data_IF_093181346469
#
_entry.id   IF_093181346469
#
_cell.length_a   1.000
_cell.length_b   1.000
_cell.length_c   1.000
_cell.angle_alpha   90.00
_cell.angle_beta   90.00
_cell.angle_gamma   90.00
#
_symmetry.space_group_name_H-M   'P 1'
#
loop_
_entity.id
_entity.type
_entity.pdbx_description
1 polymer ?
#
# COMPACT_ATOMS: atom_id res chain seq x y z
N UNK A 1 -9.50 30.59 -26.06
CA UNK A 1 -10.49 30.88 -24.61
C UNK A 1 -11.76 30.82 -25.22
N UNK A 2 -12.84 30.05 -24.44
CA UNK A 2 -14.31 29.88 -24.50
C UNK A 2 -15.05 29.80 -23.46
N UNK A 3 -15.66 30.63 -22.73
CA UNK A 3 -16.34 30.44 -21.28
C UNK A 3 -17.86 30.03 -22.24
N UNK A 4 -18.25 28.65 -21.09
CA UNK A 4 -19.43 28.21 -21.76
C UNK A 4 -20.46 28.67 -20.26
N UNK A 5 -20.72 29.55 -20.25
CA UNK A 5 -22.50 29.96 -19.84
C UNK A 5 -23.05 28.58 -19.15
N UNK A 6 -23.41 28.70 -17.79
CA UNK A 6 -24.85 28.74 -17.33
C UNK A 6 -25.59 28.45 -18.15
N UNK A 7 -26.49 26.78 -17.83
CA UNK A 7 -28.18 26.52 -17.69
C UNK A 7 -28.54 25.78 -16.98
N UNK A 8 -29.35 26.56 -16.12
CA UNK A 8 -30.23 25.90 -14.61
C UNK A 8 -31.38 25.28 -15.61
N UNK A 9 -31.13 23.96 -15.36
CA UNK A 9 -32.82 23.58 -15.66
C UNK A 9 -33.47 22.74 -14.24
N UNK A 10 -34.55 22.90 -13.59
CA UNK A 10 -34.75 22.38 -12.53
C UNK A 10 -35.78 21.75 -13.08
N UNK A 11 -35.89 20.51 -13.18
CA UNK A 11 -36.95 19.30 -13.12
C UNK A 11 -36.49 18.16 -12.45
N UNK A 12 -37.17 17.37 -11.83
CA UNK A 12 -38.49 17.33 -11.49
C UNK A 12 -38.58 16.16 -9.74
N UNK A 13 -39.43 16.54 -9.28
CA UNK A 13 -39.51 15.51 -7.86
C UNK A 13 -40.61 14.69 -8.50
N UNK A 14 -39.93 13.36 -8.19
CA UNK A 14 -40.20 12.23 -8.38
C UNK A 14 -40.26 11.37 -7.36
N UNK A 15 -41.70 11.00 -6.46
CA UNK A 15 -41.72 10.24 -5.26
C UNK A 15 -41.67 9.18 -5.61
N UNK A 16 -40.30 8.11 -5.07
CA UNK A 16 -40.27 6.51 -5.31
C UNK A 16 -40.92 5.94 -4.34
N UNK A 17 -41.93 5.38 -4.61
CA UNK A 17 -42.37 4.66 -3.38
C UNK A 17 -41.54 3.18 -3.31
N UNK A 18 -41.67 3.13 -2.12
CA UNK A 18 -40.72 1.68 -1.65
C UNK A 18 -41.18 0.65 -2.13
N UNK A 19 -39.58 0.21 -2.61
CA UNK A 19 -39.82 -1.31 -2.76
C UNK A 19 -38.16 -1.75 -1.95
N UNK A 20 -38.56 -2.08 -1.21
CA UNK A 20 -36.59 -2.37 -0.35
C UNK A 20 -36.04 -3.95 -1.64
N UNK A 21 -35.26 -3.18 -1.75
CA UNK A 21 -33.93 -3.98 -2.50
C UNK A 21 -32.96 -4.78 -1.73
N UNK A 22 -33.15 -5.81 -1.40
CA UNK A 22 -32.30 -6.79 -0.50
C UNK A 22 -31.24 -6.26 -1.57
N UNK A 23 -29.72 -5.48 -1.19
CA UNK A 23 -28.93 -5.91 -1.33
C UNK A 23 -28.05 -6.76 -1.06
N UNK A 24 -28.20 -8.04 -1.58
CA UNK A 24 -26.96 -9.13 -1.94
C UNK A 24 -25.63 -8.09 -1.96
N UNK A 25 -25.11 -8.38 -0.58
CA UNK A 25 -23.53 -7.97 -0.30
C UNK A 25 -23.06 -9.55 -1.41
N UNK A 26 -22.53 -9.32 -2.83
CA UNK A 26 -21.66 -10.30 -3.60
C UNK A 26 -20.20 -9.59 -2.23
N UNK A 27 -19.83 -11.01 -1.32
CA UNK A 27 -18.35 -10.48 -1.08
C UNK A 27 -18.06 -11.64 -2.06
N UNK A 28 -16.93 -10.39 -2.71
CA UNK A 28 -15.94 -10.60 -3.37
C UNK A 28 -14.88 -11.58 -3.01
N UNK A 29 -14.30 -12.31 -3.43
CA UNK A 29 -13.50 -13.79 -3.21
C UNK A 29 -12.31 -12.52 -2.70
N UNK A 30 -11.52 -12.20 -1.70
CA UNK A 30 -10.06 -11.84 -1.69
C UNK A 30 -9.84 -12.73 -2.40
N UNK A 31 -8.74 -12.04 -3.66
CA UNK A 31 -7.93 -12.66 -4.34
C UNK A 31 -6.86 -12.18 -3.09
N UNK A 32 -6.59 -13.26 -2.36
CA UNK A 32 -4.95 -13.38 -1.92
C UNK A 32 -3.83 -13.18 -2.78
N UNK A 33 -3.37 -12.04 -2.60
CA UNK A 33 -2.76 -11.48 -4.01
C UNK A 33 -1.61 -12.58 -4.10
N UNK A 34 -1.34 -13.08 -5.23
CA UNK A 34 -0.26 -14.10 -5.20
C UNK A 34 1.37 -13.13 -5.08
N UNK A 35 1.77 -13.43 -3.76
CA UNK A 35 3.17 -13.08 -3.09
C UNK A 35 4.55 -13.46 -4.42
N UNK A 36 5.11 -13.09 -5.08
CA UNK A 36 6.55 -13.45 -5.02
C UNK A 36 7.10 -13.61 -3.78
N UNK A 37 7.58 -15.21 -3.75
CA UNK A 37 8.19 -15.94 -2.74
C UNK A 37 10.12 -14.74 -2.93
N UNK A 38 10.66 -14.90 -1.58
CA UNK A 38 12.05 -14.21 -2.04
C UNK A 38 12.94 -15.43 -1.06
N UNK A 39 14.08 -15.74 -1.32
CA UNK A 39 15.09 -16.50 -0.98
C UNK A 39 14.67 -15.97 0.72
N UNK A 40 14.95 -17.30 1.74
CA UNK A 40 15.01 -17.47 2.90
C UNK A 40 15.84 -16.18 4.01
N UNK A 41 16.98 -16.42 3.10
CA UNK A 41 18.50 -15.66 3.64
C UNK A 41 18.33 -13.79 3.34
N UNK A 42 17.75 -13.66 2.57
CA UNK A 42 16.84 -11.93 2.21
C UNK A 42 16.10 -11.67 2.86
N UNK A 43 14.84 -12.98 2.55
CA UNK A 43 13.51 -12.25 3.79
C UNK A 43 14.20 -11.88 5.13
N UNK A 44 15.06 -12.55 6.08
CA UNK A 44 15.75 -13.07 7.23
C UNK A 44 16.61 -11.72 7.19
N UNK A 45 17.75 -11.28 6.40
CA UNK A 45 18.55 -10.10 6.28
C UNK A 45 17.46 -8.79 6.01
N UNK A 46 16.49 -8.64 5.48
CA UNK A 46 15.40 -7.67 5.00
C UNK A 46 14.92 -7.25 6.68
N UNK A 47 14.20 -8.03 7.28
CA UNK A 47 13.45 -8.07 8.46
C UNK A 47 14.62 -7.79 9.70
N UNK A 48 15.94 -8.24 9.90
CA UNK A 48 16.80 -7.83 10.50
C UNK A 48 17.26 -6.46 10.50
N UNK A 49 17.55 -5.84 8.96
CA UNK A 49 17.97 -4.77 9.08
C UNK A 49 16.75 -3.33 9.26
N UNK A 50 15.60 -4.04 8.92
CA UNK A 50 14.65 -3.10 9.41
C UNK A 50 14.15 -3.12 10.80
N UNK A 51 14.27 -3.78 11.63
CA UNK A 51 13.83 -3.98 12.74
C UNK A 51 14.91 -3.01 13.80
N UNK A 52 16.43 -3.47 13.27
CA UNK A 52 17.59 -2.66 14.02
C UNK A 52 17.42 -1.18 13.59
N UNK A 53 16.99 -0.83 12.48
CA UNK A 53 16.96 0.48 11.98
C UNK A 53 15.72 1.70 11.95
N UNK A 54 14.80 0.93 12.53
CA UNK A 54 13.74 1.04 12.94
C UNK A 54 13.82 1.58 14.71
N UNK A 55 14.09 0.65 15.37
CA UNK A 55 14.19 1.00 16.25
C UNK A 55 14.97 1.75 17.11
N UNK A 56 15.89 2.20 16.02
CA UNK A 56 17.13 2.88 16.04
C UNK A 56 16.70 4.15 15.75
N UNK A 57 15.52 4.73 14.69
CA UNK A 57 14.84 5.52 14.86
C UNK A 57 13.57 6.17 16.04
N UNK A 58 13.70 5.21 17.08
CA UNK A 58 12.65 5.15 18.06
C UNK A 58 11.52 4.48 18.08
N UNK A 59 10.99 3.97 17.16
CA UNK A 59 9.79 2.93 17.07
C UNK A 59 9.72 1.93 18.21
N UNK A 60 8.76 1.47 18.73
CA UNK A 60 9.00 0.18 19.51
C UNK A 60 9.04 -0.92 19.07
N UNK A 61 9.42 -1.98 19.64
CA UNK A 61 9.91 -3.22 18.84
C UNK A 61 8.38 -3.73 18.36
N UNK A 62 7.06 -3.69 18.79
CA UNK A 62 5.77 -4.01 18.12
C UNK A 62 5.58 -3.09 16.72
N UNK A 63 5.79 -1.79 16.65
CA UNK A 63 5.77 -1.19 15.85
C UNK A 63 6.77 -1.75 14.82
N UNK A 64 8.00 -1.58 14.72
CA UNK A 64 9.16 -2.30 14.04
C UNK A 64 8.69 -3.62 13.64
N UNK A 65 8.34 -4.36 14.06
CA UNK A 65 7.96 -5.78 13.47
C UNK A 65 6.31 -5.43 12.84
N UNK A 66 5.65 -4.63 12.60
CA UNK A 66 4.51 -4.40 12.27
C UNK A 66 4.72 -3.91 11.08
N UNK A 67 6.13 -2.96 11.01
CA UNK A 67 6.26 -1.88 9.58
C UNK A 67 6.64 -2.72 9.01
N UNK A 68 8.02 -3.08 9.45
CA UNK A 68 9.02 -4.27 8.49
C UNK A 68 8.33 -5.63 8.42
N UNK A 69 7.70 -6.01 8.51
CA UNK A 69 6.55 -6.94 7.85
C UNK A 69 5.77 -6.66 7.00
N UNK A 70 5.13 -5.63 7.42
CA UNK A 70 4.44 -4.88 6.13
C UNK A 70 4.75 -4.40 4.97
N UNK A 71 6.13 -3.97 5.08
CA UNK A 71 7.26 -3.45 3.87
C UNK A 71 7.47 -4.77 2.93
N UNK A 72 7.97 -5.83 3.71
CA UNK A 72 8.21 -7.11 3.07
C UNK A 72 7.07 -7.79 1.85
N UNK A 73 6.10 -7.89 3.34
CA UNK A 73 4.98 -8.01 2.20
C UNK A 73 4.52 -7.52 1.31
N UNK A 74 4.75 -6.07 1.14
CA UNK A 74 4.48 -5.01 0.17
C UNK A 74 5.21 -5.45 -0.98
N UNK A 75 6.68 -5.82 -0.40
CA UNK A 75 7.55 -5.69 -1.91
C UNK A 75 7.10 -7.18 -2.49
N UNK A 76 7.24 -8.36 -1.86
CA UNK A 76 7.21 -9.66 -2.52
C UNK A 76 5.76 -9.67 -3.36
N UNK A 77 4.39 -8.84 -2.69
CA UNK A 77 3.23 -8.43 -3.61
C UNK A 77 3.25 -8.02 -5.04
N UNK A 78 4.36 -6.99 -5.15
CA UNK A 78 4.36 -5.92 -6.33
C UNK A 78 6.20 -5.96 -7.27
N UNK A 79 6.34 -6.89 -6.88
CA UNK A 79 8.03 -6.77 -7.58
C UNK A 79 8.43 -8.65 -6.81
N UNK A 80 8.72 -9.12 -7.77
CA UNK A 80 9.85 -10.30 -8.15
C UNK A 80 11.19 -9.55 -7.02
N UNK A 81 11.55 -11.19 -6.65
CA UNK A 81 12.84 -10.46 -6.49
C UNK A 81 14.36 -10.08 -6.81
N UNK A 82 14.13 -10.31 -8.25
CA UNK A 82 15.03 -9.47 -9.11
C UNK A 82 14.71 -8.06 -9.45
N UNK A 83 13.23 -8.18 -9.52
CA UNK A 83 13.03 -6.80 -9.78
C UNK A 83 13.20 -5.49 -8.20
N UNK A 84 13.07 -6.45 -6.94
CA UNK A 84 12.97 -6.19 -5.63
C UNK A 84 15.23 -5.12 -6.07
N UNK A 85 15.69 -6.33 -6.11
CA UNK A 85 17.12 -5.65 -6.35
C UNK A 85 17.45 -5.03 -7.13
N UNK A 86 16.65 -4.38 -8.08
CA UNK A 86 17.11 -3.45 -9.12
C UNK A 86 15.98 -2.10 -8.05
N UNK A 87 15.27 -2.00 -7.90
CA UNK A 87 14.89 -0.84 -6.82
C UNK A 87 15.79 -0.63 -5.94
N UNK A 88 16.36 -1.70 -5.15
CA UNK A 88 17.41 -1.40 -4.05
C UNK A 88 18.99 -0.85 -4.69
N UNK A 89 19.25 -1.13 -5.55
CA UNK A 89 20.48 -0.89 -6.37
C UNK A 89 20.18 0.92 -6.90
N UNK A 90 18.73 1.70 -6.82
CA UNK A 90 18.83 2.69 -7.33
C UNK A 90 18.99 3.79 -6.02
N UNK A 91 19.18 3.46 -4.68
CA UNK A 91 19.36 4.41 -3.87
C UNK A 91 20.47 4.36 -3.36
N UNK A 92 21.36 3.95 -4.18
CA UNK A 92 23.00 4.48 -4.14
C UNK A 92 23.08 5.47 -5.02
N UNK A 93 22.11 5.71 -5.57
CA UNK A 93 22.35 6.66 -6.89
C UNK A 93 21.85 8.30 -6.57
N UNK A 94 20.73 8.22 -5.13
CA UNK A 94 20.43 9.51 -4.96
C UNK A 94 20.46 10.01 -3.15
N UNK A 95 20.29 11.36 -3.10
CA UNK A 95 19.96 11.18 -1.57
C UNK A 95 18.16 11.06 -1.10
N UNK A 96 18.24 10.76 -2.18
CA UNK A 96 16.38 10.86 -2.15
C UNK A 96 15.89 9.22 -2.46
N UNK A 97 14.95 8.30 -1.59
CA UNK A 97 14.72 7.46 -1.89
C UNK A 97 13.92 6.83 -2.66
N UNK A 98 14.28 6.08 -4.11
CA UNK A 98 13.57 5.69 -5.26
C UNK A 98 11.68 5.63 -4.89
N UNK A 99 11.00 6.07 -5.47
CA UNK A 99 9.85 6.21 -5.52
C UNK A 99 8.95 4.66 -4.81
N UNK A 100 9.50 3.74 -5.72
CA UNK A 100 9.13 2.33 -4.97
C UNK A 100 9.19 2.51 -3.86
N UNK A 101 10.24 2.40 -2.79
CA UNK A 101 10.61 2.46 -1.65
C UNK A 101 9.55 3.40 -0.82
N UNK A 102 9.71 4.57 -1.53
CA UNK A 102 8.88 5.86 -0.69
C UNK A 102 7.38 4.95 -0.71
N UNK A 103 6.64 5.00 -1.84
CA UNK A 103 5.10 4.07 -1.75
C UNK A 103 5.14 2.96 -0.89
N UNK A 104 5.83 2.10 -0.69
CA UNK A 104 5.77 1.12 0.09
C UNK A 104 5.78 1.51 1.96
N UNK A 105 6.99 2.12 2.26
CA UNK A 105 7.14 2.86 3.29
C UNK A 105 5.69 3.72 3.67
N UNK A 106 5.27 4.33 3.04
CA UNK A 106 4.08 4.97 3.11
C UNK A 106 2.57 4.40 3.00
N UNK A 107 2.71 3.30 2.48
CA UNK A 107 1.89 2.54 2.07
C UNK A 107 1.47 1.75 3.97
N UNK A 108 2.69 1.22 4.23
CA UNK A 108 2.87 0.53 5.24
C UNK A 108 3.02 1.68 6.99
N UNK A 109 3.10 2.97 6.36
CA UNK A 109 3.11 3.69 7.86
C UNK A 109 1.44 3.75 8.71
N UNK A 110 0.70 3.58 8.38
CA UNK A 110 -0.61 3.27 8.51
C UNK A 110 -0.37 2.07 9.34
N UNK A 111 0.13 1.57 9.33
CA UNK A 111 0.53 0.27 11.25
C UNK A 111 0.88 0.72 12.14
N UNK A 112 1.65 1.69 12.13
CA UNK A 112 2.65 2.55 13.25
C UNK A 112 1.27 3.10 14.35
N UNK A 113 0.23 3.47 13.63
CA UNK A 113 -1.13 3.80 14.49
C UNK A 113 -1.89 2.61 15.05
N UNK A 114 -1.77 1.41 15.52
CA UNK A 114 -2.48 0.04 15.59
C UNK A 114 -1.70 -0.88 17.07
#
# INVERSE_FOLDING_TARGET
MTLKILKHSVILLSAILGSGMITSVAAQPTQERQKNPYPQEVTDAYLEACLQGSVAQGLTEKQSKSLCTCTLEQFQTRYTFDEFVQVYAETNQSDEPPPAIFDVGTACAATLTQ
#
